data_IF_026309345378
#
_entry.id   IF_026309345378
#
_cell.length_a   1.000
_cell.length_b   1.000
_cell.length_c   1.000
_cell.angle_alpha   90.00
_cell.angle_beta   90.00
_cell.angle_gamma   90.00
#
_symmetry.space_group_name_H-M   'P 1'
#
loop_
_entity.id
_entity.type
_entity.pdbx_description
1 polymer ?
#
# COMPACT_ATOMS: atom_id res chain seq x y z
N UNK A 1 -31.21 -47.49 3.34
CA UNK A 1 -31.04 -46.10 4.80
C UNK A 1 -29.86 -45.42 4.28
N UNK A 2 -30.45 -43.97 4.12
CA UNK A 2 -29.19 -43.33 4.80
C UNK A 2 -27.87 -42.49 3.72
N UNK A 3 -27.94 -42.30 3.01
CA UNK A 3 -26.86 -41.10 2.15
C UNK A 3 -26.04 -40.05 3.00
N UNK A 4 -24.96 -40.50 3.49
CA UNK A 4 -24.27 -39.53 3.74
C UNK A 4 -23.55 -38.22 2.83
N UNK A 5 -24.84 -37.92 2.82
CA UNK A 5 -24.46 -36.18 2.38
C UNK A 5 -23.47 -35.30 2.88
N UNK A 6 -21.87 -35.86 2.61
CA UNK A 6 -20.73 -35.14 3.49
C UNK A 6 -20.66 -33.94 2.78
N UNK A 7 -21.21 -33.02 3.73
CA UNK A 7 -21.43 -31.23 3.50
C UNK A 7 -19.66 -30.69 3.34
N UNK A 8 -19.23 -30.97 2.41
CA UNK A 8 -17.99 -30.18 1.86
C UNK A 8 -18.57 -28.64 1.86
N UNK A 9 -18.46 -28.25 2.76
CA UNK A 9 -18.60 -26.70 2.97
C UNK A 9 -17.28 -26.19 2.75
N UNK A 10 -16.55 -26.21 2.01
CA UNK A 10 -15.47 -25.58 1.52
C UNK A 10 -15.65 -24.22 1.93
N UNK A 11 -14.64 -24.23 2.81
CA UNK A 11 -14.37 -22.89 4.17
C UNK A 11 -14.11 -21.77 2.99
N UNK A 12 -15.08 -20.78 2.44
CA UNK A 12 -15.56 -20.09 1.59
C UNK A 12 -14.11 -18.81 2.32
N UNK A 13 -12.82 -18.92 1.90
CA UNK A 13 -12.22 -17.76 2.45
C UNK A 13 -12.89 -16.37 1.76
N UNK A 14 -12.82 -15.36 3.16
CA UNK A 14 -13.15 -13.89 3.32
C UNK A 14 -12.52 -13.29 2.08
N UNK A 15 -11.60 -13.24 1.10
CA UNK A 15 -11.08 -12.61 0.32
C UNK A 15 -11.64 -13.41 -1.05
N UNK A 16 -12.03 -14.78 -1.26
CA UNK A 16 -12.69 -15.23 -2.29
C UNK A 16 -13.98 -14.80 -2.42
N UNK A 17 -14.47 -13.92 -1.87
CA UNK A 17 -15.61 -13.06 -1.71
C UNK A 17 -15.62 -11.62 -2.34
N UNK A 18 -14.59 -11.30 -2.19
CA UNK A 18 -13.88 -9.58 -2.78
C UNK A 18 -12.83 -10.37 -4.21
N UNK A 19 -11.94 -10.91 -4.15
CA UNK A 19 -10.81 -11.34 -5.37
C UNK A 19 -11.16 -12.25 -5.81
N UNK A 20 -12.13 -13.01 -6.94
CA UNK A 20 -12.60 -13.67 -8.19
C UNK A 20 -11.08 -14.60 -8.31
N UNK A 21 -10.16 -14.11 -8.61
CA UNK A 21 -8.89 -14.48 -9.40
C UNK A 21 -8.16 -15.39 -8.37
N UNK A 22 -8.10 -16.32 -8.62
CA UNK A 22 -7.09 -17.32 -8.12
C UNK A 22 -5.35 -17.01 -8.00
N UNK A 23 -5.14 -17.28 -8.70
CA UNK A 23 -3.63 -16.52 -8.87
C UNK A 23 -2.88 -14.59 -8.19
N UNK A 24 -4.31 -14.08 -8.22
CA UNK A 24 -4.04 -13.02 -7.64
C UNK A 24 -4.76 -13.14 -6.10
N UNK A 25 -5.49 -13.65 -5.99
CA UNK A 25 -6.14 -14.09 -4.62
C UNK A 25 -4.71 -14.53 -3.77
N UNK A 26 -4.08 -15.26 -4.16
CA UNK A 26 -2.88 -16.29 -3.55
C UNK A 26 -1.91 -15.53 -3.46
N UNK A 27 -1.67 -13.97 -4.36
CA UNK A 27 -0.52 -13.25 -3.95
C UNK A 27 -0.68 -12.14 -3.10
N UNK A 28 -2.26 -12.08 -3.32
CA UNK A 28 -2.52 -11.01 -2.03
C UNK A 28 -2.14 -11.77 -0.35
N UNK A 29 -2.72 -13.04 -0.22
CA UNK A 29 -2.81 -13.59 1.23
C UNK A 29 -1.15 -13.96 1.29
N UNK A 30 -0.58 -14.07 0.52
CA UNK A 30 0.96 -14.30 0.65
C UNK A 30 2.03 -13.02 1.21
N UNK A 31 1.31 -11.89 0.57
CA UNK A 31 1.47 -10.94 0.91
C UNK A 31 1.12 -10.44 1.87
N UNK A 32 -0.02 -10.14 2.00
CA UNK A 32 -0.33 -9.93 3.53
C UNK A 32 -0.19 -10.57 4.93
N UNK A 33 0.57 -12.07 5.08
CA UNK A 33 0.71 -13.00 5.74
C UNK A 33 2.62 -12.56 5.52
N UNK A 34 3.16 -12.06 4.92
CA UNK A 34 4.17 -11.55 4.80
C UNK A 34 4.61 -10.39 6.07
N UNK A 35 3.43 -9.25 5.20
CA UNK A 35 3.52 -7.90 6.20
C UNK A 35 3.04 -8.05 7.35
N UNK A 36 2.74 -9.08 7.65
CA UNK A 36 1.88 -9.08 9.10
C UNK A 36 3.39 -9.29 10.25
N UNK A 37 4.00 -10.86 9.38
CA UNK A 37 5.09 -11.44 9.75
C UNK A 37 6.21 -9.81 10.05
N UNK A 38 5.91 -9.50 9.10
CA UNK A 38 7.47 -8.20 9.04
C UNK A 38 6.92 -6.74 10.26
N UNK A 39 5.42 -6.40 10.14
CA UNK A 39 5.18 -5.75 10.96
C UNK A 39 5.21 -6.14 12.34
N UNK A 40 4.88 -7.20 12.85
CA UNK A 40 4.80 -7.78 14.51
C UNK A 40 6.41 -7.69 14.48
N UNK A 41 7.78 -8.31 14.01
CA UNK A 41 9.34 -8.31 14.38
C UNK A 41 9.28 -7.00 13.98
N UNK A 42 8.87 -5.80 13.40
CA UNK A 42 9.39 -4.58 13.48
C UNK A 42 8.53 -3.88 14.58
N UNK A 43 7.86 -4.34 14.73
CA UNK A 43 6.67 -3.67 16.38
C UNK A 43 7.52 -4.34 17.50
N UNK A 44 7.47 -5.01 17.60
CA UNK A 44 8.24 -6.41 18.77
C UNK A 44 9.56 -5.35 18.72
N UNK A 45 10.76 -5.51 17.89
CA UNK A 45 11.67 -4.93 18.02
C UNK A 45 11.76 -2.93 18.24
N UNK A 46 10.97 -2.65 17.40
CA UNK A 46 10.95 -1.17 18.05
C UNK A 46 10.99 -1.30 19.58
N UNK A 47 9.37 -1.83 19.97
CA UNK A 47 9.54 -2.21 21.61
C UNK A 47 10.35 -2.14 22.30
N UNK A 48 10.96 -3.29 21.89
CA UNK A 48 12.15 -3.69 23.04
C UNK A 48 13.40 -2.90 22.77
N UNK A 49 13.76 -2.47 21.96
CA UNK A 49 15.16 -1.32 21.83
C UNK A 49 14.58 -0.31 22.07
N UNK A 50 13.16 0.61 22.43
CA UNK A 50 13.28 1.95 22.51
C UNK A 50 13.50 2.71 23.65
N UNK A 51 13.59 2.48 24.71
CA UNK A 51 14.52 2.69 25.90
C UNK A 51 15.91 2.71 25.54
N UNK A 52 16.52 1.87 25.33
CA UNK A 52 18.36 1.88 24.31
C UNK A 52 18.39 2.92 23.30
N UNK A 53 17.43 2.98 22.85
CA UNK A 53 17.83 4.25 21.80
C UNK A 53 17.57 5.49 22.04
N UNK A 54 16.64 5.62 23.19
CA UNK A 54 16.64 6.86 23.59
C UNK A 54 17.67 7.28 24.31
N UNK A 55 17.62 6.35 25.13
CA UNK A 55 19.28 7.02 25.95
C UNK A 55 20.68 6.67 25.96
N UNK A 56 20.87 5.34 24.99
CA UNK A 56 22.25 5.84 24.13
C UNK A 56 22.48 5.95 22.87
N UNK A 57 21.82 6.33 21.80
CA UNK A 57 21.17 6.12 20.34
C UNK A 57 20.23 6.54 19.86
N UNK A 58 19.98 8.09 20.10
CA UNK A 58 18.62 8.50 20.20
C UNK A 58 19.07 9.02 18.18
N UNK A 59 19.86 9.21 18.13
CA UNK A 59 20.75 9.51 16.70
C UNK A 59 20.21 8.23 15.37
N UNK A 60 20.58 7.23 15.82
CA UNK A 60 19.85 5.67 14.98
C UNK A 60 18.44 6.09 14.87
N UNK A 61 17.73 5.64 16.22
CA UNK A 61 16.28 6.13 16.09
C UNK A 61 15.54 7.14 15.06
N UNK A 62 16.21 8.24 14.80
CA UNK A 62 15.71 9.49 14.52
C UNK A 62 15.81 9.07 12.75
N UNK A 63 17.17 8.26 12.56
CA UNK A 63 17.30 7.92 10.87
C UNK A 63 16.53 6.86 10.95
N UNK A 64 16.42 5.61 11.64
CA UNK A 64 15.02 4.72 11.25
C UNK A 64 14.31 4.76 11.26
N UNK A 65 13.42 6.11 11.70
CA UNK A 65 12.22 7.23 11.69
C UNK A 65 12.37 7.54 10.11
N UNK A 66 13.46 8.45 9.78
CA UNK A 66 12.90 8.77 8.61
C UNK A 66 13.16 7.67 7.51
N UNK A 67 14.00 6.97 7.54
CA UNK A 67 14.14 5.74 6.51
C UNK A 67 12.70 5.07 6.24
N UNK A 68 12.07 4.43 7.19
CA UNK A 68 11.00 4.35 7.46
C UNK A 68 9.54 4.66 6.56
N UNK A 69 10.04 6.49 6.78
CA UNK A 69 8.91 7.04 5.83
C UNK A 69 9.07 7.56 4.61
N UNK A 70 10.97 7.35 4.44
CA UNK A 70 11.49 7.15 2.91
C UNK A 70 11.06 6.43 2.44
N UNK A 71 10.91 4.68 2.41
CA UNK A 71 10.55 3.71 2.32
C UNK A 71 8.86 3.76 2.15
N UNK A 72 8.12 3.73 2.77
CA UNK A 72 7.20 3.89 2.52
C UNK A 72 6.09 5.01 1.24
N UNK A 73 7.35 6.02 1.49
CA UNK A 73 7.10 7.40 0.47
C UNK A 73 7.54 6.66 -1.26
N UNK A 74 8.76 6.13 -1.22
CA UNK A 74 8.77 5.38 -2.73
C UNK A 74 7.89 4.29 -2.57
N UNK A 75 7.06 3.46 -2.20
CA UNK A 75 6.16 2.29 -2.67
C UNK A 75 5.30 2.83 -2.59
N UNK A 76 4.55 3.67 -2.16
CA UNK A 76 3.41 4.81 -2.45
C UNK A 76 3.63 5.44 -4.06
N UNK A 77 4.12 5.82 -4.22
CA UNK A 77 5.06 6.50 -5.69
C UNK A 77 4.74 5.48 -6.46
N UNK A 78 5.37 4.06 -5.72
CA UNK A 78 5.22 3.21 -6.94
C UNK A 78 3.70 2.55 -7.11
N UNK A 79 2.88 2.69 -6.27
CA UNK A 79 1.57 2.04 -6.33
C UNK A 79 0.83 3.19 -6.76
N UNK A 80 1.01 4.31 -6.78
CA UNK A 80 0.19 5.46 -7.11
C UNK A 80 0.44 5.78 -9.08
N UNK A 81 1.54 5.22 -9.75
CA UNK A 81 2.20 6.04 -11.22
C UNK A 81 1.49 5.05 -11.80
N UNK A 82 0.60 4.04 -11.28
CA UNK A 82 -0.63 3.21 -11.53
C UNK A 82 -1.25 4.23 -12.96
N UNK A 83 -1.97 5.27 -12.21
CA UNK A 83 -2.68 6.17 -12.23
C UNK A 83 -1.88 6.96 -13.82
N UNK A 84 -1.03 7.83 -13.85
CA UNK A 84 -0.44 8.53 -15.16
C UNK A 84 0.31 7.22 -15.80
N UNK A 85 0.38 6.12 -15.63
CA UNK A 85 0.71 4.29 -16.82
C UNK A 85 -0.08 4.57 -17.99
N UNK A 86 -1.56 3.90 -17.04
CA UNK A 86 -2.61 3.98 -17.54
C UNK A 86 -3.63 5.59 -18.03
N UNK A 87 -2.85 6.46 -18.02
CA UNK A 87 -3.51 7.44 -18.98
C UNK A 87 -2.86 7.54 -20.35
N UNK A 88 -1.26 7.68 -19.74
CA UNK A 88 -0.12 7.72 -21.29
C UNK A 88 -0.75 6.66 -21.53
N UNK A 89 -1.41 5.51 -21.73
CA UNK A 89 -1.67 3.98 -22.52
C UNK A 89 -3.14 4.64 -23.56
N UNK A 90 -3.79 5.42 -22.86
CA UNK A 90 -5.14 5.55 -23.19
C UNK A 90 -5.08 7.05 -23.93
N UNK A 91 -3.68 7.62 -23.97
CA UNK A 91 -3.43 8.69 -24.36
C UNK A 91 -3.17 9.00 -26.05
N UNK A 92 -3.91 9.29 -27.19
CA UNK A 92 -3.85 9.15 -28.84
C UNK A 92 -2.46 9.43 -29.16
N UNK A 93 -1.48 10.20 -28.94
CA UNK A 93 -0.41 10.65 -29.21
C UNK A 93 0.69 9.84 -28.86
N UNK A 94 0.82 9.11 -27.96
CA UNK A 94 1.86 7.95 -27.30
C UNK A 94 1.17 6.51 -28.43
N UNK A 95 0.02 6.47 -28.88
CA UNK A 95 -0.33 5.00 -29.67
C UNK A 95 0.67 4.99 -30.97
N UNK A 96 0.83 6.50 -31.86
CA UNK A 96 1.60 6.41 -32.45
C UNK A 96 3.53 6.53 -32.87
N UNK A 97 3.83 7.06 -31.69
CA UNK A 97 5.34 6.99 -31.19
C UNK A 97 5.76 5.95 -30.95
N UNK A 98 7.24 5.81 -32.47
CA UNK A 98 7.66 5.04 -32.58
C UNK A 98 9.14 5.84 -32.35
N UNK A 99 9.91 4.92 -31.53
CA UNK A 99 11.36 5.99 -30.90
C UNK A 99 12.56 4.72 -31.42
N UNK A 100 12.99 4.83 -32.75
CA UNK A 100 13.68 3.94 -33.33
C UNK A 100 13.22 2.72 -33.95
N UNK A 101 13.43 1.57 -33.39
CA UNK A 101 13.34 0.30 -33.71
C UNK A 101 12.06 -0.13 -31.88
N UNK A 102 11.70 0.76 -31.72
CA UNK A 102 11.12 0.37 -30.15
C UNK A 102 9.85 1.24 -30.59
N UNK A 103 8.23 0.51 -30.60
CA UNK A 103 7.12 0.86 -30.04
C UNK A 103 7.04 1.26 -28.65
N UNK A 104 7.04 2.61 -28.79
CA UNK A 104 6.91 2.95 -27.22
C UNK A 104 5.74 2.63 -26.36
N UNK A 105 4.33 2.07 -26.88
CA UNK A 105 3.14 1.48 -26.87
C UNK A 105 3.66 0.11 -26.46
N UNK A 106 4.43 -0.50 -26.98
CA UNK A 106 4.71 -2.00 -26.81
C UNK A 106 5.54 -1.69 -24.71
N UNK A 107 6.30 -0.70 -24.70
CA UNK A 107 7.21 -0.60 -23.37
C UNK A 107 6.17 -0.21 -22.29
N UNK A 108 5.40 0.43 -22.46
CA UNK A 108 4.27 1.50 -22.19
C UNK A 108 3.12 0.09 -21.56
N UNK A 109 2.75 -0.86 -22.40
CA UNK A 109 2.16 -1.82 -22.25
C UNK A 109 2.55 -2.58 -21.04
N UNK A 110 4.16 -3.33 -21.41
CA UNK A 110 5.02 -3.98 -20.44
C UNK A 110 4.62 -3.16 -19.17
N UNK A 111 5.16 -2.44 -18.84
CA UNK A 111 5.24 -1.23 -17.94
C UNK A 111 4.02 -1.38 -17.28
N UNK A 112 2.70 -1.36 -17.81
CA UNK A 112 1.25 -1.54 -17.57
C UNK A 112 0.77 -2.57 -16.86
N UNK A 113 1.21 -3.97 -17.43
CA UNK A 113 1.05 -5.13 -16.66
C UNK A 113 1.96 -5.47 -15.47
N UNK A 114 3.47 -5.10 -15.22
CA UNK A 114 4.14 -5.03 -14.22
C UNK A 114 3.28 -4.10 -12.99
N UNK A 115 2.76 -2.88 -13.06
CA UNK A 115 2.60 -1.84 -12.16
C UNK A 115 1.32 -2.07 -11.68
N UNK A 116 -0.25 -2.70 -12.44
CA UNK A 116 -0.53 -3.48 -12.12
C UNK A 116 -1.03 -4.62 -11.32
N UNK A 117 0.79 -5.50 -11.34
CA UNK A 117 0.56 -6.81 -10.42
C UNK A 117 1.21 -6.52 -9.71
N UNK A 118 1.83 -5.39 -9.61
CA UNK A 118 2.28 -5.13 -8.06
C UNK A 118 1.71 -4.18 -7.55
N UNK A 119 0.98 -3.51 -7.93
CA UNK A 119 0.12 -2.30 -7.06
C UNK A 119 -0.25 -2.92 -5.96
N UNK A 120 -1.24 -3.98 -5.63
CA UNK A 120 -1.70 -4.47 -4.54
C UNK A 120 -0.78 -4.78 -3.43
N UNK A 121 0.28 -5.59 -4.14
CA UNK A 121 1.37 -6.08 -2.77
C UNK A 121 2.28 -5.08 -2.18
N UNK A 122 2.50 -3.75 -3.31
CA UNK A 122 3.60 -2.89 -2.59
C UNK A 122 2.16 -1.76 -1.67
N UNK A 123 0.96 -1.53 -2.23
CA UNK A 123 0.08 -1.18 -1.08
C UNK A 123 -0.02 -1.25 0.07
N UNK A 124 0.24 -2.72 0.20
CA UNK A 124 0.00 -3.42 1.48
C UNK A 124 0.88 -3.59 2.37
N UNK A 125 2.12 -3.77 1.71
CA UNK A 125 3.42 -3.58 2.16
C UNK A 125 3.93 -2.08 2.57
N UNK A 126 3.71 -1.14 1.60
CA UNK A 126 3.73 0.04 1.83
C UNK A 126 3.22 0.61 3.61
N UNK A 127 1.94 0.18 3.38
CA UNK A 127 0.80 0.31 4.34
C UNK A 127 1.52 -0.34 5.77
N UNK A 128 1.92 -1.74 5.81
CA UNK A 128 2.66 -2.18 6.88
C UNK A 128 3.93 -1.05 7.49
N UNK A 129 4.80 -0.47 6.71
CA UNK A 129 5.86 0.11 7.09
C UNK A 129 5.21 1.98 7.14
N UNK A 130 4.28 2.50 6.90
CA UNK A 130 3.60 3.30 7.55
C UNK A 130 3.19 3.42 8.48
N UNK A 131 2.61 2.34 9.04
CA UNK A 131 1.54 1.75 10.48
C UNK A 131 3.18 1.81 11.45
N UNK A 132 4.30 1.43 10.92
CA UNK A 132 5.98 1.54 11.87
C UNK A 132 5.98 2.62 12.10
N UNK A 133 6.02 3.84 10.76
CA UNK A 133 6.59 5.12 11.16
C UNK A 133 5.53 5.64 11.92
N UNK A 134 4.06 5.42 11.75
CA UNK A 134 2.81 6.31 12.65
C UNK A 134 3.29 6.08 14.08
N UNK A 135 3.25 4.35 14.81
CA UNK A 135 4.00 4.18 15.84
C UNK A 135 5.45 4.47 16.34
N UNK A 136 6.36 4.24 15.63
CA UNK A 136 7.20 5.67 16.42
C UNK A 136 7.22 7.04 16.63
N UNK A 137 5.97 7.74 15.70
CA UNK A 137 5.98 9.04 15.82
C UNK A 137 5.45 9.31 17.14
N UNK A 138 4.79 7.67 17.40
CA UNK A 138 3.78 7.90 18.61
C UNK A 138 4.62 8.08 19.90
N UNK A 139 5.44 6.93 19.95
CA UNK A 139 6.26 6.56 20.85
C UNK A 139 7.41 7.64 21.21
N UNK A 140 7.82 8.50 20.36
CA UNK A 140 8.36 9.71 20.76
C UNK A 140 7.90 10.86 21.12
N UNK A 141 6.29 10.37 21.82
CA UNK A 141 5.23 11.53 22.09
C UNK A 141 4.97 12.39 21.14
N UNK A 142 3.47 12.40 21.69
CA UNK A 142 2.18 12.52 20.37
C UNK A 142 2.55 14.38 20.95
N UNK A 143 2.47 15.26 19.69
CA UNK A 143 2.20 16.69 19.37
C UNK A 143 1.34 16.91 19.07
N UNK A 144 0.55 18.29 19.40
CA UNK A 144 -0.59 18.56 19.31
C UNK A 144 -0.49 19.75 17.54
N UNK A 145 0.39 19.23 16.75
CA UNK A 145 1.26 20.23 15.96
C UNK A 145 0.73 19.64 14.04
N UNK A 146 0.94 20.29 13.30
CA UNK A 146 0.71 20.17 11.96
C UNK A 146 0.61 18.76 11.08
N UNK A 147 2.07 18.35 11.50
CA UNK A 147 2.54 17.46 11.54
C UNK A 147 2.35 15.68 11.91
N UNK A 148 1.75 15.33 13.26
CA UNK A 148 1.08 14.59 13.50
C UNK A 148 -0.17 14.45 13.39
N UNK A 149 -1.08 16.03 13.17
CA UNK A 149 -2.47 15.72 12.41
C UNK A 149 -2.63 15.14 11.63
N UNK A 150 -2.10 16.07 10.18
CA UNK A 150 -1.62 15.34 8.78
C UNK A 150 -1.46 13.59 8.64
N UNK A 151 -0.39 13.45 9.33
CA UNK A 151 -0.21 12.03 9.58
C UNK A 151 -1.34 11.27 10.05
N UNK A 152 -2.17 11.66 10.91
CA UNK A 152 -3.68 10.93 11.48
C UNK A 152 -4.29 10.83 10.20
N UNK A 153 -4.61 12.15 9.66
CA UNK A 153 -5.86 12.03 8.70
C UNK A 153 -5.18 11.54 7.54
N UNK A 154 -4.07 11.33 7.14
CA UNK A 154 -3.67 10.37 6.05
C UNK A 154 -3.76 8.90 6.27
N UNK A 155 -3.92 8.59 7.52
CA UNK A 155 -3.53 7.44 7.80
C UNK A 155 -4.72 6.92 7.92
N UNK A 156 -6.17 7.66 7.96
CA UNK A 156 -7.92 7.25 8.01
C UNK A 156 -8.11 7.52 6.64
N UNK A 157 -7.51 8.47 5.40
CA UNK A 157 -7.57 8.15 4.23
C UNK A 157 -7.21 6.92 3.58
N UNK A 158 -5.96 6.35 4.08
CA UNK A 158 -4.80 5.22 3.48
C UNK A 158 -6.21 4.07 3.88
N UNK A 159 -6.69 4.02 5.08
CA UNK A 159 -7.55 2.68 5.61
C UNK A 159 -9.25 2.71 5.10
N UNK A 160 -9.19 3.63 4.02
CA UNK A 160 -10.67 4.15 3.83
C UNK A 160 -10.40 3.58 2.15
N UNK A 161 -8.96 4.13 1.49
CA UNK A 161 -8.56 4.11 0.42
C UNK A 161 -8.39 2.22 0.24
N UNK A 162 -7.77 1.21 1.25
CA UNK A 162 -7.63 0.11 1.24
C UNK A 162 -9.07 -0.63 1.28
N UNK A 163 -10.04 -0.07 1.63
CA UNK A 163 -11.00 -0.72 2.11
C UNK A 163 -11.91 -0.75 0.93
N UNK A 164 -11.80 0.55 -0.07
CA UNK A 164 -12.56 0.93 -1.45
C UNK A 164 -11.64 0.19 -2.13
N UNK A 165 -10.43 -0.29 -2.32
CA UNK A 165 -9.28 -1.45 -2.67
C UNK A 165 -9.96 -2.89 -2.89
N UNK A 166 -10.42 -3.39 -1.55
CA UNK A 166 -11.14 -4.06 -1.98
C UNK A 166 -12.40 -4.72 -2.05
N UNK A 167 -13.24 -3.43 -2.56
CA UNK A 167 -14.64 -3.33 -3.31
C UNK A 167 -14.43 -3.20 -4.62
N UNK A 168 -13.55 -2.54 -5.09
CA UNK A 168 -12.81 -2.31 -6.48
C UNK A 168 -12.31 -3.73 -7.54
N UNK A 169 -12.28 -5.13 -6.87
CA UNK A 169 -12.20 -6.17 -7.16
C UNK A 169 -13.44 -6.73 -7.87
N UNK A 170 -14.76 -6.11 -7.34
CA UNK A 170 -15.82 -6.35 -8.06
C UNK A 170 -16.24 -5.48 -8.72
N UNK A 171 -15.69 -4.42 -8.95
CA UNK A 171 -15.89 -3.33 -9.74
C UNK A 171 -17.08 -2.32 -8.59
N UNK A 172 -17.98 -2.63 -7.43
CA UNK A 172 -18.64 -1.71 -6.97
C UNK A 172 -18.09 -0.55 -6.07
N UNK A 173 -16.77 -0.38 -6.28
CA UNK A 173 -16.59 0.77 -5.79
C UNK A 173 -16.97 2.29 -6.26
N UNK A 174 -17.24 2.34 -6.89
CA UNK A 174 -18.45 3.68 -7.62
C UNK A 174 -17.24 4.54 -8.21
N UNK A 175 -16.01 4.53 -8.20
CA UNK A 175 -14.73 5.37 -8.54
C UNK A 175 -14.49 6.19 -7.32
N UNK A 176 -15.18 5.48 -6.08
CA UNK A 176 -14.33 6.29 -4.87
C UNK A 176 -13.38 5.97 -4.95
N UNK A 177 -12.54 4.85 -5.13
CA UNK A 177 -10.67 4.45 -4.53
C UNK A 177 -10.03 5.33 -5.70
N UNK A 178 -10.87 5.85 -6.63
CA UNK A 178 -10.11 7.09 -7.29
C UNK A 178 -9.52 7.99 -6.41
N UNK A 179 -11.04 8.83 -6.16
CA UNK A 179 -11.62 9.68 -5.63
C UNK A 179 -10.75 9.96 -4.49
N UNK A 180 -10.41 9.17 -3.23
CA UNK A 180 -9.78 8.29 -2.20
C UNK A 180 -8.56 9.07 -2.45
N UNK A 181 -7.77 8.07 -3.11
CA UNK A 181 -6.64 8.22 -4.09
C UNK A 181 -6.03 9.39 -4.26
N UNK A 182 -6.80 10.34 -5.05
CA UNK A 182 -6.19 11.39 -5.05
C UNK A 182 -6.34 12.64 -3.45
N UNK A 183 -7.53 11.99 -2.85
CA UNK A 183 -7.19 12.65 -1.50
C UNK A 183 -6.53 12.58 -0.64
N UNK A 184 -5.90 11.10 -1.01
CA UNK A 184 -4.80 10.39 0.17
C UNK A 184 -3.53 10.97 -0.51
N UNK A 185 -3.44 10.90 -1.97
CA UNK A 185 -2.62 11.33 -2.80
C UNK A 185 -1.53 12.95 -1.99
N UNK A 186 -2.29 14.02 -1.99
CA UNK A 186 -2.60 14.89 -1.44
C UNK A 186 -2.24 15.51 0.08
N UNK A 187 -3.10 14.35 0.67
CA UNK A 187 -3.09 14.53 2.19
C UNK A 187 -1.18 13.81 2.63
N UNK A 188 -0.82 12.92 1.84
CA UNK A 188 0.43 11.97 1.81
C UNK A 188 1.51 13.17 1.60
N UNK A 189 1.21 14.01 0.75
CA UNK A 189 2.16 15.25 -0.05
C UNK A 189 2.43 15.88 0.93
N UNK A 190 1.61 16.46 1.65
CA UNK A 190 1.46 17.59 2.62
C UNK A 190 2.17 16.97 3.41
N UNK A 191 1.79 16.07 4.60
CA UNK A 191 2.56 15.02 5.66
C UNK A 191 3.83 14.98 5.33
N UNK A 192 4.52 14.48 3.98
CA UNK A 192 5.69 13.75 3.61
C UNK A 192 6.58 15.62 3.63
N UNK A 193 6.25 16.77 3.42
CA UNK A 193 6.82 17.39 3.38
C UNK A 193 6.80 18.47 4.26
N UNK A 194 6.18 18.07 5.67
CA UNK A 194 6.40 18.82 6.94
C UNK A 194 6.33 17.69 7.88
N UNK A 195 6.89 16.98 7.57
CA UNK A 195 7.32 15.74 8.86
C UNK A 195 9.06 15.44 8.32
#
# INVERSE_FOLDING_TARGET
>A
MDRHSSLNTKKVNFLANYISNPKERKRVIITLGVVVILFLIGFLCISYFYEQWLTENIRAYKETFKEMGSIARIGFFVTLSIYPIFLLLKWKPFKKMIIGNFELKTLLQFIGKLVRQWHVPLAILSTGIVLLHGYMAILKGFKWNFTYFSGIITIFALFFLMFMGLKRYKKKDKKWHFKIAIVFFVLFMLHATFA
#
